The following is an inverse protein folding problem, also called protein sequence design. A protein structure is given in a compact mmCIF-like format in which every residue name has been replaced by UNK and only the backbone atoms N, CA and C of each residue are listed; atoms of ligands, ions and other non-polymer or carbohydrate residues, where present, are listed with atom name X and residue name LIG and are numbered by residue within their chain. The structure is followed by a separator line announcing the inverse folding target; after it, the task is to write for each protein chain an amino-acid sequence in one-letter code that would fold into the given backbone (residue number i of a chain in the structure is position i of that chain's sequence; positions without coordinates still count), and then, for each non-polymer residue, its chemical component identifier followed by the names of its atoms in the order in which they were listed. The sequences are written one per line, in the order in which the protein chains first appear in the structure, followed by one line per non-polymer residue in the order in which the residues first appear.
data_IF_849285323914
#
_entry.id   IF_849285323914
#
_cell.length_a   1.000
_cell.length_b   1.000
_cell.length_c   1.000
_cell.angle_alpha   90.00
_cell.angle_beta   90.00
_cell.angle_gamma   90.00
#
_symmetry.space_group_name_H-M   'P 1'
#
loop_
_entity.id
_entity.type
_entity.pdbx_description
1 polymer ?
#
# COMPACT_ATOMS: atom_id res chain seq x y z
N UNK A 1 -11.17 6.51 5.48
CA UNK A 1 -12.07 6.68 5.97
C UNK A 1 -13.09 6.52 4.36
N UNK A 2 -13.04 6.70 3.30
CA UNK A 2 -13.72 6.86 2.28
C UNK A 2 -13.71 5.08 2.04
N UNK A 3 -13.28 4.28 1.37
CA UNK A 3 -13.52 2.88 1.30
C UNK A 3 -14.02 2.48 2.28
N UNK A 4 -13.61 2.81 3.62
CA UNK A 4 -14.88 2.12 4.85
C UNK A 4 -16.49 2.49 4.49
N UNK A 5 -16.43 3.62 4.25
CA UNK A 5 -17.95 3.84 4.18
C UNK A 5 -18.72 3.46 3.07
N UNK A 6 -17.57 3.48 1.98
CA UNK A 6 -18.60 3.35 0.68
C UNK A 6 -19.17 1.70 0.53
N UNK A 7 -18.20 0.84 1.62
CA UNK A 7 -18.32 -0.57 1.68
C UNK A 7 -18.32 -1.34 3.54
N UNK A 8 -19.35 -0.82 4.38
CA UNK A 8 -19.18 -0.46 5.72
C UNK A 8 -19.96 -2.29 5.58
N UNK A 9 -19.74 -3.19 5.19
CA UNK A 9 -20.26 -5.08 5.53
C UNK A 9 -18.76 -5.77 4.92
N UNK A 10 -18.47 -5.36 3.70
CA UNK A 10 -16.76 -6.02 3.74
C UNK A 10 -15.94 -5.26 4.39
N UNK A 11 -15.78 -4.19 4.69
CA UNK A 11 -15.01 -3.45 5.48
C UNK A 11 -15.13 -4.52 6.78
N UNK A 12 -16.10 -4.38 7.77
CA UNK A 12 -16.65 -4.74 8.85
C UNK A 12 -16.00 -6.11 9.21
N UNK A 13 -16.49 -7.31 8.15
CA UNK A 13 -16.15 -8.52 7.45
C UNK A 13 -14.61 -8.81 7.62
N UNK A 14 -13.72 -7.38 7.12
CA UNK A 14 -12.61 -7.47 7.02
C UNK A 14 -11.57 -7.69 7.87
N UNK A 15 -11.80 -6.66 8.81
CA UNK A 15 -11.31 -6.28 10.50
C UNK A 15 -11.49 -7.13 11.21
N UNK A 16 -12.77 -8.27 11.08
CA UNK A 16 -13.46 -9.28 11.73
C UNK A 16 -12.28 -10.45 11.72
N UNK A 17 -12.15 -10.64 10.16
CA UNK A 17 -11.27 -11.56 10.21
C UNK A 17 -9.69 -11.24 10.39
N UNK A 18 -9.15 -10.06 10.47
CA UNK A 18 -7.88 -10.08 10.99
C UNK A 18 -7.85 -9.86 12.14
N UNK A 19 -8.93 -9.04 13.14
CA UNK A 19 -8.54 -9.50 14.55
C UNK A 19 -9.16 -10.69 15.25
N UNK A 20 -9.82 -11.52 14.45
CA UNK A 20 -9.49 -13.06 14.88
C UNK A 20 -8.32 -13.72 14.60
N UNK A 21 -7.55 -13.13 13.21
CA UNK A 21 -6.26 -14.15 13.50
C UNK A 21 -5.27 -13.73 14.28
N UNK A 22 -5.14 -12.13 14.21
CA UNK A 22 -4.72 -11.59 15.04
C UNK A 22 -4.78 -12.12 16.42
N UNK A 23 -5.56 -12.44 17.28
CA UNK A 23 -6.23 -12.81 18.52
C UNK A 23 -5.91 -15.08 18.46
N UNK A 24 -5.83 -15.49 17.31
CA UNK A 24 -5.41 -17.18 17.04
C UNK A 24 -3.98 -16.96 17.17
N UNK A 25 -3.05 -16.01 16.38
CA UNK A 25 -1.93 -15.76 16.23
C UNK A 25 -1.14 -15.65 17.59
N UNK A 26 -1.90 -14.51 18.67
CA UNK A 26 -1.22 -14.60 20.14
C UNK A 26 -1.84 -15.93 20.94
N UNK A 27 -2.17 -16.74 20.60
CA UNK A 27 -2.95 -17.76 21.63
C UNK A 27 -2.44 -18.92 21.31
N UNK A 28 -1.92 -19.43 19.57
CA UNK A 28 -1.47 -20.68 18.90
C UNK A 28 -0.20 -20.61 17.88
N UNK A 29 0.69 -19.70 18.28
CA UNK A 29 1.27 -19.23 17.60
C UNK A 29 1.09 -19.63 15.83
N UNK A 30 0.37 -19.59 15.31
CA UNK A 30 -0.20 -19.74 13.95
C UNK A 30 0.21 -18.64 12.96
N UNK A 31 0.54 -19.21 11.99
CA UNK A 31 1.06 -17.77 11.10
C UNK A 31 -0.24 -17.08 10.75
N UNK A 32 -0.17 -16.01 10.54
CA UNK A 32 -1.35 -14.57 9.98
C UNK A 32 -1.11 -14.55 8.61
N UNK A 33 -2.29 -15.50 7.59
CA UNK A 33 -3.35 -15.88 7.00
C UNK A 33 -4.24 -14.31 6.76
N UNK A 34 -4.18 -13.41 7.46
CA UNK A 34 -5.51 -12.85 7.76
C UNK A 34 -5.69 -12.32 6.23
N UNK A 35 -4.81 -11.73 5.60
CA UNK A 35 -4.56 -10.96 4.40
C UNK A 35 -5.10 -11.53 3.47
N UNK A 36 -4.31 -13.11 3.27
CA UNK A 36 -4.41 -13.74 2.02
C UNK A 36 -6.20 -14.62 1.80
N UNK A 37 -6.79 -14.18 3.14
CA UNK A 37 -8.27 -14.54 3.23
C UNK A 37 -8.88 -13.69 3.29
N UNK A 38 -8.80 -12.41 3.57
CA UNK A 38 -9.61 -11.34 3.44
C UNK A 38 -9.51 -11.05 1.84
N UNK A 39 -8.24 -11.19 1.38
CA UNK A 39 -8.37 -10.64 -0.23
C UNK A 39 -9.02 -11.87 -0.86
N UNK A 40 -8.99 -13.53 -0.70
CA UNK A 40 -9.84 -14.28 -1.17
C UNK A 40 -11.08 -14.42 -0.99
N UNK A 41 -11.83 -14.01 0.08
CA UNK A 41 -13.22 -13.61 0.31
C UNK A 41 -13.60 -12.48 -0.41
N UNK A 42 -12.96 -11.09 -0.82
CA UNK A 42 -12.92 -10.27 -1.73
C UNK A 42 -12.83 -10.38 -2.97
N UNK A 43 -12.44 -11.48 -3.22
CA UNK A 43 -12.27 -11.55 -5.23
C UNK A 43 -13.11 -12.33 -5.42
N UNK A 44 -13.36 -13.59 -4.22
CA UNK A 44 -14.70 -14.12 -4.53
C UNK A 44 -15.82 -13.79 -4.21
N UNK A 45 -15.80 -12.89 -3.21
CA UNK A 45 -17.14 -12.27 -3.39
C UNK A 45 -18.03 -11.53 -4.88
N UNK A 46 -16.86 -10.76 -5.04
CA UNK A 46 -16.59 -9.82 -6.13
C UNK A 46 -16.62 -10.62 -7.54
N UNK A 47 -16.33 -11.92 -7.79
CA UNK A 47 -16.49 -12.70 -9.09
C UNK A 47 -18.08 -13.24 -8.85
N UNK A 48 -18.28 -13.61 -7.56
CA UNK A 48 -20.09 -14.31 -7.43
C UNK A 48 -20.91 -12.99 -7.22
N UNK A 49 -20.69 -11.59 -7.61
CA UNK A 49 -21.60 -10.32 -7.37
C UNK A 49 -21.68 -9.94 -8.91
N UNK A 50 -20.44 -10.09 -9.32
CA UNK A 50 -19.97 -8.93 -10.54
C UNK A 50 -19.49 -10.05 -11.61
N UNK A 51 -19.56 -10.87 -11.76
CA UNK A 51 -18.79 -12.09 -12.59
C UNK A 51 -17.55 -12.05 -12.75
N UNK A 52 -16.80 -13.06 -13.66
CA UNK A 52 -15.48 -13.49 -14.08
C UNK A 52 -15.28 -11.86 -15.48
N UNK A 53 -14.30 -10.82 -15.12
CA UNK A 53 -14.53 -9.99 -15.80
C UNK A 53 -13.81 -10.65 -17.24
N UNK A 54 -14.18 -9.86 -18.40
CA UNK A 54 -13.84 -10.32 -19.27
C UNK A 54 -12.42 -10.22 -19.57
N UNK A 55 -11.56 -11.54 -20.52
CA UNK A 55 -10.26 -11.05 -20.61
C UNK A 55 -9.82 -9.83 -21.49
N UNK A 56 -9.20 -8.89 -21.18
CA UNK A 56 -8.59 -7.46 -21.93
C UNK A 56 -7.49 -7.33 -21.59
N UNK A 57 -7.41 -7.35 -22.70
CA UNK A 57 -5.13 -7.42 -22.84
C UNK A 57 -5.01 -5.70 -22.62
N UNK A 58 -4.26 -5.76 -22.01
CA UNK A 58 -3.26 -3.99 -21.90
C UNK A 58 -2.76 -3.32 -23.47
N UNK A 59 -3.78 -2.15 -23.68
CA UNK A 59 -2.78 -1.82 -24.90
C UNK A 59 -1.50 -1.57 -24.49
N UNK A 60 -0.60 -1.49 -25.45
CA UNK A 60 0.87 -0.92 -25.52
C UNK A 60 0.73 0.55 -24.66
N UNK A 61 1.67 0.79 -23.69
CA UNK A 61 1.53 1.47 -22.65
C UNK A 61 2.27 2.83 -23.84
N UNK A 62 1.81 4.06 -24.23
CA UNK A 62 2.33 5.28 -24.96
C UNK A 62 2.86 6.43 -24.11
N UNK A 63 3.64 6.45 -24.38
CA UNK A 63 4.50 7.87 -23.92
C UNK A 63 3.81 9.21 -24.05
N UNK A 64 2.68 9.32 -22.69
CA UNK A 64 2.45 10.63 -22.09
C UNK A 64 3.36 11.38 -21.73
N UNK A 65 4.19 12.94 -22.58
CA UNK A 65 4.15 14.01 -22.16
C UNK A 65 3.39 14.62 -21.44
N UNK A 66 3.42 15.27 -20.75
CA UNK A 66 2.93 16.48 -19.60
C UNK A 66 2.85 18.13 -20.31
N UNK A 67 1.60 18.08 -20.03
CA UNK A 67 1.82 19.53 -20.75
C UNK A 67 2.37 20.74 -19.55
N UNK A 68 2.59 22.24 -20.09
CA UNK A 68 3.61 23.02 -19.32
C UNK A 68 2.60 23.32 -18.19
N UNK A 69 1.22 23.30 -18.77
CA UNK A 69 0.28 23.93 -17.32
C UNK A 69 0.55 22.67 -16.15
N UNK A 70 0.63 21.39 -16.95
CA UNK A 70 0.30 20.90 -15.48
C UNK A 70 1.85 20.13 -14.89
N UNK A 71 2.79 20.72 -15.53
CA UNK A 71 4.25 20.86 -14.94
C UNK A 71 4.17 21.89 -13.67
N UNK A 72 3.48 22.99 -14.06
CA UNK A 72 3.67 24.27 -13.65
C UNK A 72 2.37 23.91 -11.97
N UNK A 73 1.45 23.63 -12.33
CA UNK A 73 0.47 22.74 -11.45
C UNK A 73 1.30 21.98 -10.43
N UNK A 74 1.56 20.61 -11.00
CA UNK A 74 2.21 20.06 -10.21
C UNK A 74 3.24 19.95 -9.53
N UNK A 75 4.17 21.32 -9.99
CA UNK A 75 5.53 22.03 -9.16
C UNK A 75 5.21 22.48 -7.72
N UNK A 76 3.86 23.51 -7.81
CA UNK A 76 3.14 24.17 -6.95
C UNK A 76 2.83 23.65 -5.72
N UNK A 77 1.79 22.60 -6.26
CA UNK A 77 0.75 22.33 -5.42
C UNK A 77 0.95 20.73 -5.13
N UNK A 78 1.72 19.55 -5.75
CA UNK A 78 1.50 18.70 -5.52
C UNK A 78 2.84 18.06 -4.67
N UNK A 79 4.59 19.02 -5.53
CA UNK A 79 5.77 18.26 -4.88
C UNK A 79 5.79 19.33 -3.66
N UNK A 80 5.76 19.96 -3.12
CA UNK A 80 5.99 20.80 -1.97
C UNK A 80 5.39 19.58 -0.96
N UNK A 81 4.81 19.03 -0.51
CA UNK A 81 3.82 18.30 0.29
C UNK A 81 4.38 17.29 0.07
N UNK A 82 4.68 16.68 -1.44
CA UNK A 82 5.29 14.85 -1.26
C UNK A 82 6.60 14.80 -0.97
N UNK A 83 7.23 15.94 -0.90
CA UNK A 83 8.71 16.29 -0.49
C UNK A 83 8.86 15.36 0.94
N UNK A 84 8.22 16.14 1.99
CA UNK A 84 8.60 15.45 3.34
C UNK A 84 8.11 13.83 3.59
N UNK A 85 7.20 14.07 2.93
CA UNK A 85 6.27 12.75 2.73
C UNK A 85 7.15 11.74 2.34
N UNK A 86 7.98 11.75 0.83
CA UNK A 86 8.68 10.71 0.65
C UNK A 86 10.07 10.90 1.65
N UNK A 87 10.43 12.02 1.98
CA UNK A 87 11.66 11.94 3.00
C UNK A 87 11.19 11.00 4.41
N UNK A 88 10.35 11.19 4.78
CA UNK A 88 9.75 10.58 6.45
C UNK A 88 9.43 9.13 6.11
N UNK A 89 8.48 9.14 5.10
CA UNK A 89 8.24 7.24 5.33
C UNK A 89 8.79 6.77 4.60
N UNK A 90 9.09 7.16 2.75
CA UNK A 90 9.45 6.30 1.92
C UNK A 90 11.26 5.91 2.04
N UNK A 91 12.03 7.04 2.61
CA UNK A 91 13.03 6.75 2.65
C UNK A 91 13.81 6.72 4.05
N UNK A 92 13.59 7.72 5.23
CA UNK A 92 13.87 7.42 6.16
C UNK A 92 13.09 6.31 7.21
N UNK A 93 11.84 6.48 7.50
CA UNK A 93 11.02 5.52 8.14
C UNK A 93 11.46 4.09 7.85
N UNK A 94 11.39 3.88 6.04
CA UNK A 94 11.82 2.73 5.39
C UNK A 94 13.34 2.09 5.92
N UNK A 95 14.40 2.69 6.13
CA UNK A 95 15.65 2.60 6.35
C UNK A 95 15.57 1.36 7.66
N UNK A 96 14.99 2.77 8.57
CA UNK A 96 14.85 1.97 9.75
C UNK A 96 14.11 1.29 10.21
N UNK A 97 12.90 0.98 9.40
CA UNK A 97 12.03 -0.48 9.55
C UNK A 97 12.98 -1.38 8.85
N UNK A 98 13.67 -1.37 8.12
CA UNK A 98 14.46 -2.37 7.59
C UNK A 98 15.51 -2.69 8.50
N UNK A 99 16.45 -1.59 8.87
CA UNK A 99 17.29 -2.22 10.50
C UNK A 99 16.64 -2.92 11.68
N UNK A 100 15.46 -2.26 11.58
CA UNK A 100 14.68 -3.28 13.00
C UNK A 100 14.08 -4.69 12.54
N UNK A 101 13.78 -4.73 11.63
CA UNK A 101 12.73 -6.08 11.26
C UNK A 101 13.36 -6.88 10.52
N UNK A 102 14.41 -6.40 9.45
CA UNK A 102 15.45 -7.41 9.42
C UNK A 102 16.52 -7.51 9.58
N UNK A 103 17.83 -6.78 10.21
CA UNK A 103 18.90 -6.64 10.65
C UNK A 103 19.63 -6.37 9.78
N UNK A 104 19.32 -5.59 8.98
CA UNK A 104 20.17 -5.29 7.94
C UNK A 104 19.95 -3.57 7.30
N UNK A 105 20.76 -2.78 7.26
CA UNK A 105 20.85 -2.09 6.98
C UNK A 105 20.84 -1.32 6.01
N UNK A 106 19.87 -0.30 4.79
CA UNK A 106 19.76 0.21 4.07
C UNK A 106 19.74 1.39 4.21
N UNK A 107 20.88 1.67 2.79
CA UNK A 107 21.50 3.14 2.98
C UNK A 107 20.05 4.40 2.42
N UNK A 108 19.73 5.40 3.04
CA UNK A 108 18.60 6.44 2.60
C UNK A 108 18.77 6.83 1.22
N UNK A 109 20.19 7.41 1.06
CA UNK A 109 20.47 7.33 -0.63
C UNK A 109 20.36 6.40 -1.90
N UNK A 110 20.17 5.04 -1.47
CA UNK A 110 19.91 3.81 -2.37
C UNK A 110 18.15 3.98 -2.84
N UNK A 111 17.56 4.11 -1.61
CA UNK A 111 16.13 4.44 -1.47
C UNK A 111 15.89 5.16 -2.23
N UNK A 112 16.27 6.64 -2.02
CA UNK A 112 15.74 7.64 -2.58
C UNK A 112 16.17 7.83 -4.15
N UNK A 113 17.33 7.22 -4.64
CA UNK A 113 17.95 6.67 -5.98
C UNK A 113 16.83 5.69 -7.01
N UNK A 114 16.60 4.69 -6.05
CA UNK A 114 15.74 3.66 -6.70
C UNK A 114 13.88 4.22 -6.99
N UNK A 115 13.67 4.64 -5.88
CA UNK A 115 12.52 5.62 -5.85
C UNK A 115 12.33 6.70 -6.92
N UNK A 116 13.38 7.57 -7.68
CA UNK A 116 13.50 8.14 -8.69
C UNK A 116 13.80 7.77 -9.54
N UNK A 117 14.41 6.71 -9.83
CA UNK A 117 14.53 5.80 -11.28
C UNK A 117 13.15 4.72 -11.62
N UNK A 118 12.53 4.43 -10.78
CA UNK A 118 11.42 3.11 -10.85
C UNK A 118 10.12 4.48 -11.73
N UNK A 119 10.05 5.78 -10.68
CA UNK A 119 9.10 7.07 -11.57
C UNK A 119 9.14 7.35 -12.72
N UNK A 120 11.09 7.82 -12.67
CA UNK A 120 11.40 8.01 -14.52
C UNK A 120 10.86 6.85 -15.14
N UNK A 121 10.54 5.85 -14.65
CA UNK A 121 10.22 4.83 -16.15
C UNK A 121 9.07 4.57 -16.56
N UNK A 122 8.29 4.20 -15.03
CA UNK A 122 7.03 3.87 -14.98
C UNK A 122 5.65 5.40 -15.64
N UNK A 123 6.23 6.44 -14.78
CA UNK A 123 5.08 7.71 -14.98
C UNK A 123 5.21 8.17 -16.20
N UNK A 124 6.23 8.08 -17.14
CA UNK A 124 5.95 8.92 -18.66
C UNK A 124 5.34 7.59 -19.63
N UNK A 125 5.17 6.43 -19.37
CA UNK A 125 4.07 5.57 -19.83
C UNK A 125 2.73 5.32 -18.95
N UNK A 126 2.54 6.46 -18.36
CA UNK A 126 1.11 6.25 -17.54
C UNK A 126 1.08 5.75 -16.51
N UNK A 127 2.24 4.85 -16.00
CA UNK A 127 2.29 4.28 -14.76
C UNK A 127 1.71 5.19 -13.12
N UNK A 128 1.30 4.33 -12.01
CA UNK A 128 0.89 5.32 -11.07
C UNK A 128 2.78 5.51 -10.28
N UNK A 129 2.93 6.59 -9.56
CA UNK A 129 4.38 7.04 -8.97
C UNK A 129 4.03 6.16 -7.55
N UNK A 130 4.98 5.45 -7.70
CA UNK A 130 5.33 4.62 -6.65
C UNK A 130 6.38 5.17 -5.90
N UNK A 131 6.17 4.05 -4.31
CA UNK A 131 7.02 4.66 -3.52
C UNK A 131 8.06 3.24 -2.64
N UNK A 132 9.08 3.99 -1.66
CA UNK A 132 9.48 2.49 -0.70
C UNK A 132 8.68 2.58 0.43
N UNK A 133 7.21 2.53 0.12
CA UNK A 133 6.11 2.75 1.66
C UNK A 133 6.20 1.91 3.29
N UNK A 134 7.12 2.58 4.00
CA UNK A 134 7.07 1.62 5.31
C UNK A 134 6.36 0.91 5.77
N UNK A 135 4.66 1.41 5.53
CA UNK A 135 3.58 0.80 6.25
C UNK A 135 3.51 -0.63 4.61
N UNK A 136 3.56 -0.47 3.55
CA UNK A 136 3.70 -1.62 2.79
C UNK A 136 4.60 -3.03 3.41
N UNK A 137 6.11 -2.07 3.49
CA UNK A 137 7.24 -2.95 4.57
C UNK A 137 6.81 -4.06 5.88
N UNK A 138 5.89 -3.04 6.40
CA UNK A 138 5.46 -3.47 8.05
C UNK A 138 4.32 -4.35 7.56
N UNK A 139 3.41 -4.62 6.85
CA UNK A 139 2.54 -5.47 6.73
C UNK A 139 2.88 -6.38 5.81
N UNK A 140 4.53 -6.71 4.58
CA UNK A 140 4.44 -7.83 4.63
C UNK A 140 5.64 -8.21 5.29
N UNK A 141 6.22 -7.45 6.29
CA UNK A 141 6.91 -8.71 7.38
C UNK A 141 6.16 -9.10 8.45
N UNK A 142 4.67 -8.67 8.58
CA UNK A 142 3.72 -9.35 9.50
C UNK A 142 3.11 -10.59 8.79
N UNK A 143 2.82 -10.42 7.55
CA UNK A 143 2.72 -11.76 6.80
C UNK A 143 3.17 -12.49 6.30
N UNK A 144 4.57 -12.39 6.64
CA UNK A 144 5.73 -13.42 6.57
C UNK A 144 6.94 -13.36 5.58
N UNK A 145 6.38 -12.35 4.82
CA UNK A 145 7.58 -11.60 4.07
C UNK A 145 9.03 -11.51 4.83
N UNK A 146 10.17 -11.98 4.00
CA UNK A 146 12.00 -12.15 4.96
C UNK A 146 12.44 -11.46 3.63
N UNK A 147 12.53 -11.89 2.49
CA UNK A 147 13.21 -11.26 0.93
C UNK A 147 12.76 -10.54 0.05
N UNK A 148 12.99 -9.62 -0.91
CA UNK A 148 12.27 -9.09 -1.70
C UNK A 148 12.03 -9.98 -2.93
N UNK A 149 11.85 -11.44 -2.68
CA UNK A 149 10.75 -12.68 -3.44
C UNK A 149 9.46 -12.19 -3.43
N UNK A 150 8.86 -11.58 -2.98
CA UNK A 150 7.56 -11.03 -2.25
C UNK A 150 7.06 -10.15 -3.13
N UNK A 151 8.02 -9.26 -3.28
CA UNK A 151 7.95 -8.53 -4.41
C UNK A 151 8.14 -8.88 -5.78
N UNK A 152 9.04 -9.46 -5.98
CA UNK A 152 9.14 -9.99 -7.36
C UNK A 152 7.28 -10.91 -7.86
N UNK A 153 7.00 -11.68 -6.97
CA UNK A 153 5.85 -12.80 -7.44
C UNK A 153 4.90 -11.70 -6.75
N UNK A 154 4.85 -10.43 -6.62
CA UNK A 154 3.48 -9.19 -6.32
C UNK A 154 3.62 -8.76 -7.93
N UNK A 155 5.18 -8.45 -8.71
CA UNK A 155 5.14 -7.88 -9.55
C UNK A 155 4.34 -8.41 -10.24
N UNK A 156 4.91 -9.76 -10.38
CA UNK A 156 4.65 -11.30 -11.65
C UNK A 156 2.82 -11.42 -11.59
N UNK A 157 2.68 -11.49 -10.63
CA UNK A 157 0.96 -11.25 -10.27
C UNK A 157 0.04 -10.13 -10.99
N UNK A 158 1.11 -8.67 -10.94
CA UNK A 158 0.16 -7.28 -11.01
C UNK A 158 0.71 -7.13 -12.84
N UNK A 159 1.57 -7.83 -13.36
CA UNK A 159 1.61 -8.05 -14.63
C UNK A 159 0.68 -8.96 -15.81
N UNK A 160 0.88 -9.85 -14.63
CA UNK A 160 -0.60 -11.27 -15.72
C UNK A 160 -1.77 -10.34 -14.93
N UNK A 161 -1.80 -9.75 -14.25
CA UNK A 161 -3.46 -9.01 -14.48
C UNK A 161 -3.56 -7.99 -15.23
N UNK A 162 -2.45 -7.27 -15.48
CA UNK A 162 -2.21 -6.10 -16.22
C UNK A 162 -2.68 -6.76 -17.86
N UNK A 163 -2.06 -7.76 -18.05
CA UNK A 163 -1.72 -8.18 -19.67
C UNK A 163 -3.12 -9.17 -19.90
N UNK A 164 -3.89 -9.45 -18.68
CA UNK A 164 -5.34 -10.45 -18.88
C UNK A 164 -6.68 -9.54 -18.77
N UNK A 165 -6.74 -8.45 -17.54
CA UNK A 165 -7.44 -8.01 -17.26
C UNK A 165 -7.50 -6.98 -17.31
N UNK A 166 -6.65 -6.04 -18.03
CA UNK A 166 -6.41 -4.77 -17.85
C UNK A 166 -8.27 -3.76 -18.32
N UNK A 167 -9.35 -4.03 -17.26
CA UNK A 167 -10.42 -2.94 -17.58
C UNK A 167 -10.81 -2.66 -16.38
N UNK A 168 -11.77 -1.49 -16.47
CA UNK A 168 -12.44 -1.23 -15.09
C UNK A 168 -12.82 -1.85 -14.35
N UNK A 169 -13.59 -3.29 -15.68
CA UNK A 169 -14.25 -3.75 -14.70
C UNK A 169 -13.97 -4.60 -13.57
N UNK A 170 -12.18 -5.25 -13.88
CA UNK A 170 -11.55 -6.12 -13.21
C UNK A 170 -11.37 -5.49 -11.92
N UNK A 171 -11.38 -4.29 -11.70
CA UNK A 171 -10.95 -3.57 -9.95
C UNK A 171 -12.24 -3.58 -9.47
N UNK A 172 -13.03 -3.62 -10.19
CA UNK A 172 -14.53 -3.98 -9.57
C UNK A 172 -14.42 -5.49 -8.75
N UNK A 173 -13.56 -6.70 -8.84
CA UNK A 173 -13.10 -7.58 -8.28
C UNK A 173 -13.11 -7.82 -6.74
N UNK A 174 -12.67 -6.36 -6.35
CA UNK A 174 -12.23 -6.50 -4.88
C UNK A 174 -13.19 -5.20 -4.54
N UNK A 175 -14.15 -5.47 -3.59
CA UNK A 175 -14.47 -4.33 -2.80
C UNK A 175 -14.09 -3.87 -2.40
N UNK A 176 -14.45 -2.05 -2.37
CA UNK A 176 -13.89 -0.90 -1.62
C UNK A 176 -13.69 -1.44 -0.41
N UNK A 177 -14.62 -2.01 0.60
CA UNK A 177 -14.70 -2.44 1.90
C UNK A 177 -13.44 -3.44 2.64
N UNK A 178 -12.67 -4.44 1.43
CA UNK A 178 -11.79 -4.95 1.30
C UNK A 178 -10.70 -3.89 1.67
N UNK A 179 -10.30 -3.26 0.94
CA UNK A 179 -8.82 -2.47 0.70
C UNK A 179 -8.99 -1.38 2.36
N UNK A 180 -10.46 -1.06 2.51
CA UNK A 180 -10.50 -0.07 3.61
C UNK A 180 -9.92 -1.07 4.91
N UNK A 181 -10.00 -2.51 5.13
CA UNK A 181 -9.94 -2.88 6.35
C UNK A 181 -8.50 -3.40 5.99
N UNK A 182 -7.80 -3.35 5.23
CA UNK A 182 -6.56 -4.36 4.88
C UNK A 182 -5.77 -2.46 5.10
N UNK A 183 -6.19 -1.48 4.90
CA UNK A 183 -5.74 -0.21 5.35
C UNK A 183 -5.60 -0.13 6.68
N UNK A 184 -7.07 -0.11 7.28
CA UNK A 184 -7.01 -0.23 8.96
C UNK A 184 -5.74 -0.85 9.52
N UNK A 185 -5.73 -2.40 8.95
CA UNK A 185 -4.77 -3.26 9.59
C UNK A 185 -3.49 -3.13 9.81
N UNK A 186 -3.11 -2.24 8.37
CA UNK A 186 -1.96 -1.10 7.81
C UNK A 186 -1.50 -0.15 8.88
N UNK A 187 -2.53 0.68 8.64
CA UNK A 187 -2.35 1.67 10.26
C UNK A 187 -2.07 1.40 11.69
N UNK A 188 -3.00 0.31 12.31
CA UNK A 188 -2.86 -0.61 13.13
C UNK A 188 -0.86 -0.65 13.48
N UNK A 189 -0.83 -1.90 12.27
CA UNK A 189 0.44 -2.22 12.57
C UNK A 189 1.87 -0.85 12.51
N UNK A 190 1.45 -0.10 11.76
CA UNK A 190 2.64 1.49 11.84
C UNK A 190 2.40 2.09 12.76
N UNK A 191 1.03 2.00 13.24
CA UNK A 191 0.94 2.39 15.01
C UNK A 191 1.72 2.20 15.84
N UNK A 192 2.00 0.47 16.00
CA UNK A 192 3.05 0.47 16.96
C UNK A 192 3.91 0.30 16.97
N UNK A 193 5.01 0.78 15.99
CA UNK A 193 5.95 0.96 15.70
C UNK A 193 6.34 2.60 16.35
N UNK A 194 5.29 3.67 15.58
CA UNK A 194 5.49 5.42 16.24
C UNK A 194 5.00 5.23 17.85
N UNK A 195 4.88 4.36 18.25
CA UNK A 195 4.74 4.21 19.50
C UNK A 195 5.96 3.72 20.85
N UNK A 196 7.14 3.28 19.60
CA UNK A 196 8.72 3.50 20.24
C UNK A 196 9.25 4.59 19.91
N UNK A 197 8.61 5.67 20.59
CA UNK A 197 9.53 7.37 20.66
C UNK A 197 9.62 7.97 21.64
N UNK A 198 10.20 8.61 21.66
CA UNK A 198 11.18 9.09 22.78
C UNK A 198 9.95 10.12 23.32
N UNK A 199 8.89 10.68 22.69
CA UNK A 199 7.96 11.86 22.80
C UNK A 199 6.87 11.48 22.21
N UNK A 200 6.18 10.87 22.87
CA UNK A 200 4.44 10.45 22.59
C UNK A 200 3.83 11.98 22.00
N UNK A 201 3.51 12.92 22.98
CA UNK A 201 3.42 14.12 22.69
C UNK A 201 3.38 14.22 21.68
N UNK A 202 5.07 14.17 20.88
CA UNK A 202 4.83 15.15 19.61
C UNK A 202 4.33 14.16 18.62
N UNK A 203 4.38 12.46 18.82
CA UNK A 203 3.45 11.49 18.07
C UNK A 203 2.33 11.87 18.17
N UNK A 204 1.87 12.46 19.07
CA UNK A 204 -0.11 12.41 18.92
C UNK A 204 -0.23 14.01 18.25
N UNK A 205 0.84 15.23 18.52
CA UNK A 205 0.27 16.46 17.48
C UNK A 205 0.55 16.24 16.51
N UNK A 206 1.16 15.43 16.11
CA UNK A 206 1.81 15.08 14.52
C UNK A 206 0.66 14.44 13.84
N UNK A 207 0.04 13.55 14.56
CA UNK A 207 -1.15 12.48 14.17
C UNK A 207 -2.50 13.36 13.74
N UNK A 208 -2.76 13.65 15.30
CA UNK A 208 -3.93 14.91 15.13
C UNK A 208 -3.43 16.01 13.79
N UNK A 209 -2.60 16.80 13.37
CA UNK A 209 -2.22 17.45 12.79
C UNK A 209 -2.64 17.26 11.18
N UNK A 210 -1.99 16.07 11.33
CA UNK A 210 -2.30 14.99 9.96
C UNK A 210 -3.46 15.02 9.64
N UNK A 211 -4.51 14.55 10.29
CA UNK A 211 -6.14 14.13 10.29
C UNK A 211 -6.50 15.74 10.24
N UNK A 212 -6.38 16.66 11.07
CA UNK A 212 -7.12 18.22 10.96
C UNK A 212 -6.83 18.72 9.34
N UNK A 213 -5.26 18.94 9.10
CA UNK A 213 -4.74 19.15 7.83
C UNK A 213 -5.27 18.61 6.56
N UNK A 214 -5.54 16.78 6.59
CA UNK A 214 -5.57 15.98 5.65
C UNK A 214 -4.57 15.63 4.45
N UNK A 215 -3.35 15.94 5.46
CA UNK A 215 -2.39 15.70 4.70
C UNK A 215 -1.54 14.37 5.65
#
# INVERSE_FOLDING_TARGET
FGFVAADPLFAGIAVAIVILFFLAALRWEVRDLSALLVLGIGVGAGVLTAGLPALSMISLPTLVLPNPADLFFAAWYLVPPQIPLTLTNAILATSLLTRDLFKTEVDPDRLSRTIGVMNLVSVPFGGFPMCHGAGGLAAQYRFGARTGGSNIIAGIIFLGFALFFASPESLALIPLGVFGGLLIFAAVELGKHSMKTDSIFVTVVIAALSVLTNI
#
